data_IF_457892823735
#
_entry.id   IF_457892823735
#
_cell.length_a   1.000
_cell.length_b   1.000
_cell.length_c   1.000
_cell.angle_alpha   90.00
_cell.angle_beta   90.00
_cell.angle_gamma   90.00
#
_symmetry.space_group_name_H-M   'P 1'
#
loop_
_entity.id
_entity.type
_entity.pdbx_description
1 polymer ?
#
# COMPACT_ATOMS: atom_id res chain seq x y z
N UNK A 1 -21.49 21.96 -16.45
CA UNK A 1 -21.77 21.80 -15.14
C UNK A 1 -20.80 20.78 -14.01
N UNK A 2 -20.10 21.06 -13.60
CA UNK A 2 -19.02 19.63 -13.00
C UNK A 2 -20.04 19.42 -11.62
N UNK A 3 -20.35 18.33 -11.63
CA UNK A 3 -21.02 17.43 -10.62
C UNK A 3 -19.95 17.36 -9.37
N UNK A 4 -20.02 17.89 -8.58
CA UNK A 4 -19.42 16.80 -7.15
C UNK A 4 -20.19 15.56 -6.73
N UNK A 5 -18.76 14.64 -6.79
CA UNK A 5 -19.16 13.23 -6.25
C UNK A 5 -18.85 13.10 -4.94
N UNK A 6 -19.61 12.30 -4.02
CA UNK A 6 -19.40 11.90 -2.73
C UNK A 6 -18.47 10.58 -3.09
N UNK A 7 -17.53 9.89 -2.18
CA UNK A 7 -17.11 9.02 -2.08
C UNK A 7 -17.81 7.86 -1.70
N UNK A 8 -18.10 6.75 -2.25
CA UNK A 8 -19.03 5.19 -1.75
C UNK A 8 -18.56 5.00 -0.79
N UNK A 9 -18.89 4.55 0.25
CA UNK A 9 -18.42 4.32 1.63
C UNK A 9 -17.89 2.42 1.32
N UNK A 10 -16.81 2.65 2.13
CA UNK A 10 -16.24 1.35 2.21
C UNK A 10 -16.07 0.95 3.39
N UNK A 11 -15.71 -0.79 3.39
CA UNK A 11 -15.98 -1.32 4.75
C UNK A 11 -14.03 -1.92 4.96
N UNK A 12 -13.90 -1.43 6.41
CA UNK A 12 -12.48 -1.16 7.08
C UNK A 12 -12.35 -2.23 7.96
N UNK A 13 -11.48 -3.47 7.11
CA UNK A 13 -10.64 -4.55 8.17
C UNK A 13 -10.64 -3.90 10.19
N UNK A 14 -11.44 -4.71 11.10
CA UNK A 14 -10.82 -4.04 12.34
C UNK A 14 -9.43 -4.33 12.41
N UNK A 15 -8.71 -5.50 12.07
CA UNK A 15 -7.20 -5.04 12.06
C UNK A 15 -6.41 -3.62 11.95
N UNK A 16 -7.10 -3.53 10.78
CA UNK A 16 -6.19 -2.40 10.12
C UNK A 16 -6.65 -1.27 10.51
N UNK A 17 -7.37 -0.92 11.20
CA UNK A 17 -8.48 -0.26 12.21
C UNK A 17 -6.99 0.30 13.59
N UNK A 18 -7.20 -0.77 13.83
CA UNK A 18 -5.95 -0.96 15.06
C UNK A 18 -4.84 -0.76 14.39
N UNK A 19 -4.10 -1.19 13.71
CA UNK A 19 -2.68 -1.07 13.09
C UNK A 19 -2.50 0.75 12.97
N UNK A 20 -3.57 1.20 12.63
CA UNK A 20 -3.52 2.58 12.26
C UNK A 20 -3.73 3.50 13.81
N UNK A 21 -3.99 2.71 14.61
CA UNK A 21 -4.47 3.44 16.02
C UNK A 21 -5.82 4.12 16.64
N UNK A 22 -6.71 3.56 15.47
CA UNK A 22 -8.10 3.46 15.73
C UNK A 22 -8.44 4.65 14.72
N UNK A 23 -7.75 5.55 13.55
CA UNK A 23 -7.93 6.51 12.76
C UNK A 23 -8.95 6.21 11.51
N UNK A 24 -9.86 5.92 11.74
CA UNK A 24 -10.98 5.90 10.27
C UNK A 24 -10.48 6.42 9.21
N UNK A 25 -10.59 7.73 8.67
CA UNK A 25 -10.09 8.34 7.90
C UNK A 25 -8.40 7.90 7.09
N UNK A 26 -7.65 7.09 7.63
CA UNK A 26 -6.68 6.96 7.30
C UNK A 26 -6.37 5.20 7.01
N UNK A 27 -7.64 4.83 8.06
CA UNK A 27 -7.55 3.00 7.29
C UNK A 27 -8.59 3.18 6.42
N UNK A 28 -9.57 3.64 6.06
CA UNK A 28 -10.15 4.43 4.42
C UNK A 28 -9.40 4.75 3.37
N UNK A 29 -8.10 5.25 3.88
CA UNK A 29 -7.53 5.82 2.45
C UNK A 29 -7.00 4.67 2.29
N UNK A 30 -5.95 3.91 3.44
CA UNK A 30 -5.14 2.55 3.27
C UNK A 30 -5.99 1.78 2.40
N UNK A 31 -7.40 1.24 2.26
CA UNK A 31 -8.14 0.66 1.54
C UNK A 31 -8.31 1.10 0.30
N UNK A 32 -8.98 2.42 0.23
CA UNK A 32 -8.63 2.93 -1.09
C UNK A 32 -7.42 2.78 -2.12
N UNK A 33 -6.24 2.40 -1.65
CA UNK A 33 -5.15 2.38 -1.80
C UNK A 33 -5.34 0.92 -2.23
N UNK A 34 -5.69 -0.08 -1.93
CA UNK A 34 -5.91 -1.62 -2.03
C UNK A 34 -4.80 -2.25 -0.87
N UNK A 35 -4.62 -1.43 -0.04
CA UNK A 35 -4.10 -2.07 1.49
C UNK A 35 -4.80 -1.92 2.76
N UNK A 36 -5.44 -3.47 2.22
CA UNK A 36 -6.08 -4.34 3.01
C UNK A 36 -5.68 -5.06 4.27
N UNK A 37 -4.75 -5.47 4.50
CA UNK A 37 -3.85 -6.13 6.05
C UNK A 37 -3.67 -5.00 6.49
N UNK A 38 -3.19 -5.48 7.72
CA UNK A 38 -2.80 -4.92 9.11
C UNK A 38 -0.85 -4.70 8.81
N UNK A 39 -0.34 -5.81 8.01
CA UNK A 39 0.60 -6.02 8.14
C UNK A 39 1.26 -5.15 6.56
N UNK A 40 0.70 -5.51 5.62
CA UNK A 40 1.12 -4.17 4.60
C UNK A 40 0.72 -3.24 5.18
N UNK A 41 -0.48 -2.10 5.64
CA UNK A 41 -0.37 -1.33 5.95
C UNK A 41 1.14 -0.81 6.94
N UNK A 42 1.56 -1.73 8.15
CA UNK A 42 2.81 -1.45 8.67
C UNK A 42 3.85 -1.10 7.58
N UNK A 43 4.08 -2.32 6.38
CA UNK A 43 4.95 -1.74 5.73
C UNK A 43 5.01 -0.34 5.18
N UNK A 44 3.73 -0.25 4.76
CA UNK A 44 3.41 1.27 3.90
C UNK A 44 4.00 2.74 5.15
N UNK A 45 3.48 2.29 6.00
CA UNK A 45 3.46 3.35 7.34
C UNK A 45 4.82 3.87 7.92
N UNK A 46 5.16 2.71 8.10
CA UNK A 46 6.79 2.58 8.92
C UNK A 46 7.88 2.18 7.54
N UNK A 47 8.65 3.28 7.69
CA UNK A 47 10.29 2.92 7.07
C UNK A 47 11.05 2.06 7.24
N UNK A 48 10.77 1.71 8.90
CA UNK A 48 11.93 0.42 9.44
C UNK A 48 11.43 -1.01 9.32
N UNK A 49 9.72 -1.08 8.99
CA UNK A 49 9.38 -2.04 8.56
C UNK A 49 8.90 -2.46 6.73
N UNK A 50 9.26 -1.24 6.43
CA UNK A 50 9.20 -1.61 4.81
C UNK A 50 10.04 -2.75 4.26
N UNK A 51 9.56 -3.70 3.95
CA UNK A 51 10.74 -4.66 2.84
C UNK A 51 10.61 -4.66 1.36
N UNK A 52 11.69 -4.32 0.51
CA UNK A 52 11.86 -4.01 -0.01
C UNK A 52 11.46 -4.99 -1.57
N UNK A 53 10.82 -4.97 -2.71
CA UNK A 53 10.65 -5.79 -4.02
C UNK A 53 12.13 -6.08 -3.60
N UNK A 54 12.14 -7.30 -4.81
CA UNK A 54 13.05 -7.69 -5.29
C UNK A 54 13.77 -6.93 -6.53
N UNK A 55 15.43 -6.69 -6.29
CA UNK A 55 15.95 -5.97 -7.60
C UNK A 55 15.42 -6.50 -8.94
N UNK A 56 15.06 -7.92 -9.21
CA UNK A 56 15.12 -8.75 -10.22
C UNK A 56 13.30 -8.71 -10.40
N UNK A 57 12.36 -8.03 -9.47
CA UNK A 57 11.14 -7.84 -10.25
C UNK A 57 10.94 -6.61 -11.17
N UNK A 58 12.48 -5.76 -10.89
CA UNK A 58 12.48 -4.62 -12.41
C UNK A 58 12.47 -4.92 -13.56
N UNK A 59 11.62 -4.98 -14.68
CA UNK A 59 11.29 -5.05 -16.08
C UNK A 59 13.22 -5.21 -16.60
N UNK A 60 13.29 -6.55 -17.32
CA UNK A 60 14.60 -6.73 -18.15
C UNK A 60 16.12 -6.66 -17.19
N UNK A 61 15.75 -6.44 -15.78
CA UNK A 61 17.26 -6.37 -14.89
C UNK A 61 17.89 -7.28 -15.61
N UNK A 62 17.43 -9.21 -15.61
CA UNK A 62 18.23 -10.49 -16.56
C UNK A 62 19.23 -9.66 -17.09
N UNK A 63 18.74 -9.13 -18.54
CA UNK A 63 19.29 -9.05 -19.53
C UNK A 63 20.42 -7.18 -19.25
N UNK A 64 20.09 -6.31 -18.26
CA UNK A 64 20.87 -5.21 -18.01
C UNK A 64 21.99 -6.25 -16.97
N UNK A 65 22.10 -6.71 -16.27
CA UNK A 65 23.24 -7.64 -15.41
C UNK A 65 24.03 -8.38 -16.57
N UNK A 66 23.34 -8.93 -17.29
CA UNK A 66 24.47 -9.90 -18.51
C UNK A 66 25.31 -8.97 -19.47
N UNK A 67 25.05 -7.89 -19.35
CA UNK A 67 25.90 -6.82 -19.88
C UNK A 67 27.10 -6.14 -19.91
N UNK A 68 27.02 -6.70 -18.08
CA UNK A 68 28.45 -6.14 -17.53
C UNK A 68 29.88 -6.94 -17.32
N UNK A 69 29.15 -8.32 -18.27
CA UNK A 69 29.91 -9.08 -17.74
C UNK A 69 31.06 -9.23 -18.99
#
# INVERSE_FOLDING_TARGET
MKTWLEPSPISVPEALRAEVGGHDLVAASLVRRGITSATAARQFLDPAQYTPASPDDLPDMDKAVHRLQ
#
